data_IF_156051838634
#
_entry.id   IF_156051838634
#
_cell.length_a   1.000
_cell.length_b   1.000
_cell.length_c   1.000
_cell.angle_alpha   90.00
_cell.angle_beta   90.00
_cell.angle_gamma   90.00
#
_symmetry.space_group_name_H-M   'P 1'
#
loop_
_entity.id
_entity.type
_entity.pdbx_description
1 polymer ?
#
# COMPACT_ATOMS: atom_id res chain seq x y z
N UNK A 1 -0.25 5.03 -14.12
CA UNK A 1 0.61 5.31 -15.49
C UNK A 1 1.73 6.10 -15.00
N UNK A 2 1.49 6.85 -13.83
CA UNK A 2 2.93 7.63 -13.12
C UNK A 2 4.08 7.09 -12.49
N UNK A 3 3.34 6.35 -11.73
CA UNK A 3 4.19 5.48 -10.80
C UNK A 3 5.56 4.79 -11.36
N UNK A 4 5.06 4.09 -13.36
CA UNK A 4 6.27 2.88 -13.51
C UNK A 4 7.21 3.39 -13.97
N UNK A 5 8.11 5.30 -14.28
CA UNK A 5 9.10 5.75 -13.91
C UNK A 5 9.18 6.50 -12.64
N UNK A 6 8.98 6.31 -11.32
CA UNK A 6 9.25 6.13 -10.36
C UNK A 6 10.06 5.04 -9.75
N UNK A 7 11.75 5.93 -9.10
CA UNK A 7 12.70 4.83 -8.51
C UNK A 7 12.13 3.90 -7.24
N UNK A 8 12.01 5.24 -6.42
CA UNK A 8 11.79 5.16 -4.67
C UNK A 8 10.34 5.67 -4.51
N UNK A 9 9.49 5.52 -3.41
CA UNK A 9 8.50 6.28 -3.50
C UNK A 9 8.95 6.88 -1.76
N UNK A 10 8.49 8.47 -1.77
CA UNK A 10 8.33 8.89 -0.72
C UNK A 10 7.06 9.20 -0.14
N UNK A 11 6.51 8.95 1.24
CA UNK A 11 4.86 9.15 1.23
C UNK A 11 5.54 10.20 3.15
N UNK A 12 5.23 11.09 2.93
CA UNK A 12 4.81 12.02 3.81
C UNK A 12 3.59 12.04 4.48
N UNK A 13 3.54 12.23 5.65
CA UNK A 13 2.39 12.19 6.75
C UNK A 13 2.24 12.70 7.58
N UNK A 14 1.16 13.41 8.14
CA UNK A 14 0.95 13.59 9.37
C UNK A 14 -0.06 13.09 10.48
N UNK A 15 0.07 12.16 11.46
CA UNK A 15 -1.20 11.29 11.69
C UNK A 15 -1.65 11.90 13.77
N UNK A 16 -1.15 13.43 13.56
CA UNK A 16 -1.60 14.16 15.33
C UNK A 16 -2.94 13.62 15.53
N UNK A 17 -3.91 14.13 14.44
CA UNK A 17 -5.01 13.91 14.91
C UNK A 17 -5.63 12.59 15.25
N UNK A 18 -4.91 11.82 15.06
CA UNK A 18 -4.83 10.34 15.39
C UNK A 18 -4.59 9.90 16.93
N UNK A 19 -3.89 10.82 17.70
CA UNK A 19 -3.28 10.14 18.37
C UNK A 19 -2.71 9.42 18.85
N UNK A 20 -2.81 8.45 20.06
CA UNK A 20 -2.05 7.04 20.61
C UNK A 20 -3.41 6.11 20.34
N UNK A 21 -3.61 6.39 18.85
CA UNK A 21 -4.67 5.10 18.70
C UNK A 21 -3.90 4.62 17.18
N UNK A 22 -4.85 3.18 16.94
CA UNK A 22 -3.43 2.65 15.77
C UNK A 22 -3.82 2.78 14.91
N UNK A 23 -3.92 3.79 14.11
CA UNK A 23 -4.61 4.03 12.96
C UNK A 23 -2.96 4.64 12.23
N UNK A 24 -2.22 4.80 13.41
CA UNK A 24 -0.78 5.08 12.41
C UNK A 24 -0.17 3.64 12.09
N UNK A 25 -0.72 2.76 12.61
CA UNK A 25 -0.14 1.69 11.62
C UNK A 25 -0.92 0.77 10.74
N UNK A 26 -2.47 1.25 10.61
CA UNK A 26 -2.81 1.17 9.19
C UNK A 26 -2.77 1.80 8.45
N UNK A 27 -2.17 2.77 8.30
CA UNK A 27 -1.73 3.50 7.18
C UNK A 27 -0.67 3.18 7.18
N UNK A 28 0.42 3.17 7.87
CA UNK A 28 1.87 2.39 7.54
C UNK A 28 1.82 1.01 6.77
N UNK A 29 1.02 0.15 7.34
CA UNK A 29 0.28 -1.02 6.42
C UNK A 29 0.13 -1.04 4.88
N UNK A 30 -1.17 -0.06 4.49
CA UNK A 30 -0.83 0.73 3.02
C UNK A 30 -0.09 0.88 2.74
N UNK A 31 0.99 1.89 3.42
CA UNK A 31 2.27 2.05 2.83
C UNK A 31 3.15 0.67 2.30
N UNK A 32 3.27 0.01 3.42
CA UNK A 32 3.84 -1.24 3.17
C UNK A 32 3.71 -2.46 1.93
N UNK A 33 2.20 -2.48 1.94
CA UNK A 33 1.42 -3.20 0.54
C UNK A 33 1.66 -2.43 -0.63
N UNK A 34 1.86 -0.83 -0.40
CA UNK A 34 2.64 -0.02 -1.70
C UNK A 34 3.98 -0.90 -2.41
N UNK A 35 4.91 -0.79 -1.24
CA UNK A 35 5.77 -0.87 -1.40
C UNK A 35 5.83 -2.53 -2.25
N UNK A 36 4.98 -3.59 -1.51
CA UNK A 36 5.10 -4.87 -2.33
C UNK A 36 4.53 -4.44 -3.87
N UNK A 37 3.06 -3.93 -4.10
CA UNK A 37 2.88 -3.83 -5.28
C UNK A 37 3.52 -3.38 -5.97
N UNK A 38 4.38 -2.17 -5.85
CA UNK A 38 5.03 -1.40 -6.72
C UNK A 38 6.30 -2.02 -6.93
N UNK A 39 6.61 -2.75 -6.35
CA UNK A 39 8.06 -3.15 -6.33
C UNK A 39 9.14 -2.55 -6.00
N UNK A 40 8.68 -1.64 -5.37
CA UNK A 40 9.79 0.11 -4.76
C UNK A 40 9.83 -0.26 -3.17
N UNK A 41 10.95 0.60 -2.96
CA UNK A 41 11.19 1.15 -1.55
C UNK A 41 10.49 1.98 -1.18
N UNK A 42 9.60 1.78 0.21
CA UNK A 42 8.77 3.34 0.40
C UNK A 42 9.35 3.55 1.99
N UNK A 43 9.94 5.23 1.54
CA UNK A 43 9.65 5.64 3.41
C UNK A 43 8.43 6.53 3.18
N UNK A 44 7.95 5.86 4.18
CA UNK A 44 6.84 6.56 4.92
C UNK A 44 7.42 7.45 6.73
N UNK A 45 7.43 8.92 6.02
CA UNK A 45 8.16 9.49 7.29
C UNK A 45 6.49 10.55 7.67
N UNK A 46 6.61 9.85 9.21
CA UNK A 46 5.39 10.89 10.06
C UNK A 46 6.11 11.91 10.41
N UNK A 47 5.46 12.99 11.11
CA UNK A 47 5.41 13.96 11.87
C UNK A 47 5.86 13.99 13.39
N UNK A 48 4.47 12.99 13.86
CA UNK A 48 3.87 12.09 15.57
C UNK A 48 4.03 10.53 15.01
N UNK A 49 3.49 9.89 14.13
CA UNK A 49 3.26 8.95 13.99
C UNK A 49 4.45 7.95 13.62
N UNK A 50 3.96 6.37 12.91
CA UNK A 50 5.55 5.93 12.65
C UNK A 50 5.64 5.85 11.56
N UNK A 51 7.56 6.14 11.93
CA UNK A 51 8.34 6.14 10.40
C UNK A 51 8.99 5.09 10.10
N UNK A 52 8.86 4.77 9.04
CA UNK A 52 9.33 3.28 8.45
C UNK A 52 9.62 3.30 7.43
N UNK A 53 10.42 2.24 6.89
CA UNK A 53 11.17 2.20 5.49
C UNK A 53 10.79 0.72 4.86
N UNK A 54 9.98 0.66 4.34
CA UNK A 54 9.58 -0.86 3.60
C UNK A 54 10.26 -1.07 2.30
N UNK A 55 10.84 -2.54 2.32
CA UNK A 55 11.45 -2.88 1.25
C UNK A 55 10.57 -3.56 -0.06
N UNK A 56 10.48 -3.28 -1.09
CA UNK A 56 9.90 -3.95 -2.30
C UNK A 56 8.92 -5.54 -1.60
N UNK A 57 9.96 -6.42 -0.67
CA UNK A 57 9.54 -7.63 -0.65
C UNK A 57 8.20 -7.87 1.22
N UNK A 58 8.14 -6.69 1.26
CA UNK A 58 7.60 -5.84 2.45
C UNK A 58 8.01 -5.57 4.14
N UNK A 59 9.16 -6.28 3.82
CA UNK A 59 9.99 -6.18 4.95
C UNK A 59 9.93 -4.70 5.26
N UNK A 60 10.35 -4.39 6.59
CA UNK A 60 10.58 -3.33 7.50
C UNK A 60 12.09 -3.39 7.53
N UNK A 61 12.72 -2.10 7.04
CA UNK A 61 14.09 -2.07 6.96
C UNK A 61 14.24 -1.62 8.18
N UNK A 62 13.77 -0.29 8.81
CA UNK A 62 14.34 0.51 9.79
C UNK A 62 13.15 1.24 10.36
N UNK A 63 12.53 1.52 11.81
CA UNK A 63 11.49 2.04 11.43
C UNK A 63 12.23 3.14 13.20
N UNK A 64 10.82 4.06 13.07
CA UNK A 64 11.07 4.89 14.62
C UNK A 64 9.99 4.89 15.32
N UNK A 65 9.62 4.55 16.66
CA UNK A 65 8.92 4.79 17.57
C UNK A 65 7.73 5.95 17.37
N UNK A 66 6.47 6.00 17.06
CA UNK A 66 5.78 7.11 16.84
C UNK A 66 6.29 8.38 18.26
N UNK A 67 6.22 9.42 18.31
CA UNK A 67 5.81 10.55 19.13
C UNK A 67 7.35 11.05 19.69
N UNK A 68 8.19 9.77 19.47
CA UNK A 68 9.87 9.87 19.67
C UNK A 68 10.35 10.84 18.53
N UNK A 69 11.54 11.72 18.97
CA UNK A 69 12.09 12.65 17.85
C UNK A 69 13.55 11.06 17.80
N UNK A 70 13.84 11.31 16.12
CA UNK A 70 14.42 10.16 15.48
C UNK A 70 14.75 10.45 14.59
N UNK A 71 16.01 10.01 13.17
CA UNK A 71 16.35 10.05 12.04
C UNK A 71 16.46 8.31 11.58
N UNK A 72 16.17 8.03 10.56
CA UNK A 72 16.32 7.09 10.24
C UNK A 72 17.69 7.70 8.45
N UNK A 73 19.02 7.13 8.55
CA UNK A 73 19.66 7.35 7.81
C UNK A 73 19.89 5.62 6.64
N UNK A 74 19.46 5.33 5.76
CA UNK A 74 19.48 4.23 5.29
C UNK A 74 19.56 4.12 4.07
N UNK A 75 20.40 2.95 2.97
CA UNK A 75 20.03 2.61 1.78
C UNK A 75 19.63 2.07 1.00
N UNK A 76 18.36 2.65 0.55
CA UNK A 76 17.39 1.74 -0.40
C UNK A 76 17.62 1.50 -1.61
N UNK A 77 16.84 0.02 -2.23
CA UNK A 77 17.08 -0.57 -3.67
C UNK A 77 16.65 0.77 -4.17
N UNK A 78 17.02 0.66 -5.20
CA UNK A 78 15.75 1.62 -6.92
C UNK A 78 15.44 0.33 -7.36
N UNK A 79 13.88 1.11 -7.77
CA UNK A 79 13.18 -0.10 -9.18
C UNK A 79 13.21 0.59 -10.48
N UNK A 80 13.53 0.06 -11.28
CA UNK A 80 12.85 0.63 -12.71
C UNK A 80 12.03 -0.33 -13.47
N UNK A 81 11.41 -1.50 -13.12
CA UNK A 81 10.38 -2.09 -13.31
C UNK A 81 9.38 -2.03 -13.61
N UNK A 82 8.44 -2.80 -13.77
CA UNK A 82 6.84 -2.67 -13.86
C UNK A 82 6.38 -4.32 -13.48
N UNK A 83 6.10 -4.21 -11.88
CA UNK A 83 5.25 -5.25 -11.44
C UNK A 83 4.19 -6.35 -12.04
N UNK A 84 3.58 -7.76 -11.67
CA UNK A 84 2.66 -7.74 -12.18
C UNK A 84 1.69 -7.05 -11.72
N UNK A 85 1.39 -6.26 -10.57
CA UNK A 85 0.54 -5.68 -10.06
C UNK A 85 -0.06 -4.11 -10.80
N UNK A 86 1.29 -3.86 -10.93
CA UNK A 86 1.12 -2.36 -12.13
C UNK A 86 0.99 -2.66 -12.98
N UNK A 87 0.97 -3.83 -13.52
CA UNK A 87 0.37 -3.96 -15.05
C UNK A 87 -0.60 -4.51 -15.43
N UNK A 88 -1.20 -5.21 -14.35
CA UNK A 88 -2.54 -6.02 -14.65
C UNK A 88 -3.49 -5.56 -13.49
N UNK A 89 -3.44 -5.26 -12.37
CA UNK A 89 -4.50 -4.74 -11.55
C UNK A 89 -5.43 -4.48 -11.37
N UNK A 90 -5.38 -3.33 -12.66
CA UNK A 90 -6.75 -2.58 -12.88
C UNK A 90 -7.94 -3.17 -13.73
N UNK A 91 -7.01 -4.30 -14.23
CA UNK A 91 -7.53 -4.78 -15.18
C UNK A 91 -8.40 -6.07 -14.72
N UNK A 92 -7.64 -6.79 -13.54
CA UNK A 92 -7.90 -7.81 -12.90
C UNK A 92 -9.49 -7.46 -12.02
N UNK A 93 -8.92 -6.57 -11.14
CA UNK A 93 -10.23 -5.38 -10.35
C UNK A 93 -11.76 -5.65 -11.09
N UNK A 94 -11.28 -4.96 -12.19
CA UNK A 94 -12.59 -4.89 -13.20
C UNK A 94 -13.08 -6.08 -13.58
N UNK A 95 -12.28 -6.67 -13.84
CA UNK A 95 -12.62 -8.36 -14.53
C UNK A 95 -13.59 -9.20 -13.17
N UNK A 96 -12.85 -8.75 -11.98
CA UNK A 96 -13.43 -9.86 -11.02
C UNK A 96 -14.67 -8.98 -10.60
N UNK A 97 -14.80 -7.45 -10.69
CA UNK A 97 -16.32 -6.82 -10.35
C UNK A 97 -17.01 -7.60 -11.06
N UNK A 98 -16.88 -7.57 -12.81
CA UNK A 98 -18.06 -7.70 -13.34
C UNK A 98 -18.30 -9.40 -13.29
N UNK A 99 -17.50 -10.33 -12.69
CA UNK A 99 -17.96 -11.64 -12.85
C UNK A 99 -18.61 -11.40 -11.42
N UNK A 100 -18.06 -11.13 -10.45
CA UNK A 100 -19.11 -11.13 -9.07
C UNK A 100 -20.53 -10.57 -9.08
N UNK A 101 -20.57 -9.67 -10.19
CA UNK A 101 -21.94 -8.87 -10.21
C UNK A 101 -22.79 -9.98 -11.37
N UNK A 102 -22.17 -10.52 -12.01
CA UNK A 102 -22.58 -11.34 -13.16
C UNK A 102 -23.56 -13.03 -12.32
N UNK A 103 -22.61 -13.27 -11.50
CA UNK A 103 -23.20 -14.39 -10.73
C UNK A 103 -23.93 -13.60 -9.88
N UNK A 104 -24.38 -12.63 -9.20
CA UNK A 104 -25.13 -12.28 -8.54
C UNK A 104 -26.31 -12.87 -8.95
N UNK A 105 -26.33 -11.92 -10.79
CA UNK A 105 -27.80 -12.00 -10.64
C UNK A 105 -27.74 -12.98 -11.23
N UNK A 106 -27.24 -13.88 -12.30
CA UNK A 106 -27.32 -15.50 -12.79
C UNK A 106 -28.40 -16.19 -11.75
N UNK A 107 -27.61 -16.28 -10.13
CA UNK A 107 -27.78 -17.16 -9.57
C UNK A 107 -29.04 -16.34 -8.25
N UNK A 108 -29.07 -14.92 -7.87
CA UNK A 108 -30.19 -14.54 -7.26
C UNK A 108 -31.45 -14.15 -8.08
N UNK A 109 -31.64 -13.79 -9.87
CA UNK A 109 -32.78 -14.31 -10.46
C UNK A 109 -33.31 -15.36 -10.37
N UNK A 110 -32.62 -16.88 -9.87
CA UNK A 110 -32.86 -18.23 -10.24
C UNK A 110 -33.41 -18.33 -8.52
N UNK A 111 -32.68 -17.83 -7.57
CA UNK A 111 -33.57 -17.93 -6.28
C UNK A 111 -34.97 -17.40 -6.12
N UNK A 112 -35.15 -16.27 -7.11
CA UNK A 112 -36.40 -15.26 -7.33
C UNK A 112 -37.39 -16.07 -7.72
N UNK A 113 -37.23 -17.29 -8.93
CA UNK A 113 -37.87 -17.79 -9.61
C UNK A 113 -38.45 -18.92 -9.48
N UNK A 114 -37.55 -19.68 -7.73
CA UNK A 114 -38.08 -20.98 -7.09
C UNK A 114 -38.91 -20.30 -5.71
#
# INVERSE_FOLDING_TARGET
MWLTRAEVILSQTNNADFGYSDETYQQAGIAQLRAIETGRAVVNISTVGLSAIYLPTGKVLSELTWYQEGAMVEKVPLFNGTTPAMLLGQTFEFANMIAAIGFLFVFGIRRKRR
#
